data_IF_359021012944
#
_entry.id   IF_359021012944
#
_cell.length_a   1.000
_cell.length_b   1.000
_cell.length_c   1.000
_cell.angle_alpha   90.00
_cell.angle_beta   90.00
_cell.angle_gamma   90.00
#
_symmetry.space_group_name_H-M   'P 1'
#
loop_
_entity.id
_entity.type
_entity.pdbx_description
1 polymer ?
#
# COMPACT_ATOMS: atom_id res chain seq x y z
N UNK A 1 -66.90 -18.49 17.54
CA UNK A 1 -66.70 -19.15 16.41
C UNK A 1 -66.10 -18.01 15.55
N UNK A 2 -64.75 -17.85 14.94
CA UNK A 2 -64.74 -16.71 13.71
C UNK A 2 -63.09 -17.06 14.21
N UNK A 3 -62.85 -17.57 13.14
CA UNK A 3 -61.86 -17.74 11.81
C UNK A 3 -60.75 -17.18 11.61
N UNK A 4 -59.51 -18.27 11.84
CA UNK A 4 -58.25 -17.97 11.57
C UNK A 4 -57.39 -17.31 10.77
N UNK A 5 -56.26 -16.56 11.01
CA UNK A 5 -55.20 -15.91 10.34
C UNK A 5 -53.61 -16.10 10.71
N UNK A 6 -52.92 -17.66 10.68
CA UNK A 6 -51.85 -17.71 9.88
C UNK A 6 -50.67 -16.83 9.82
N UNK A 7 -49.56 -16.95 10.25
CA UNK A 7 -48.23 -16.90 9.35
C UNK A 7 -46.94 -15.81 9.91
N UNK A 8 -46.34 -16.33 10.52
CA UNK A 8 -44.83 -15.95 10.59
C UNK A 8 -44.62 -14.65 9.46
N UNK A 9 -43.07 -13.81 9.91
CA UNK A 9 -41.90 -14.24 8.87
C UNK A 9 -41.26 -12.79 9.66
N UNK A 10 -40.25 -13.38 10.80
CA UNK A 10 -39.24 -13.28 11.35
C UNK A 10 -38.44 -13.36 10.08
N UNK A 11 -37.73 -12.44 9.49
CA UNK A 11 -36.44 -12.16 8.68
C UNK A 11 -35.54 -11.19 9.18
N UNK A 12 -34.78 -11.63 9.94
CA UNK A 12 -34.12 -10.83 10.57
C UNK A 12 -33.11 -10.56 9.59
N UNK A 13 -33.32 -9.38 8.92
CA UNK A 13 -31.97 -8.77 7.84
C UNK A 13 -30.60 -9.08 8.59
N UNK A 14 -29.77 -9.99 8.77
CA UNK A 14 -28.77 -10.26 8.50
C UNK A 14 -28.12 -9.42 7.42
N UNK A 15 -28.24 -8.01 7.56
CA UNK A 15 -26.96 -7.78 6.67
C UNK A 15 -25.74 -8.37 7.15
N UNK A 16 -25.05 -9.07 7.00
CA UNK A 16 -23.60 -9.54 5.92
C UNK A 16 -22.91 -8.20 5.65
N UNK A 17 -22.36 -7.53 6.13
CA UNK A 17 -21.75 -6.16 5.91
C UNK A 17 -20.52 -7.03 4.99
N UNK A 18 -20.17 -7.76 3.92
CA UNK A 18 -19.35 -7.43 3.14
C UNK A 18 -18.49 -6.31 3.26
N UNK A 19 -17.47 -6.29 3.52
CA UNK A 19 -16.75 -5.34 4.02
C UNK A 19 -16.56 -4.85 2.88
N UNK A 20 -16.70 -3.52 1.90
CA UNK A 20 -16.83 -3.49 0.43
C UNK A 20 -15.55 -3.10 0.51
N UNK A 21 -14.41 -3.56 0.45
CA UNK A 21 -12.89 -2.62 -0.12
C UNK A 21 -13.37 -1.21 -0.69
N UNK A 22 -13.44 -0.26 -0.33
CA UNK A 22 -13.56 1.12 -1.09
C UNK A 22 -11.98 1.08 -1.60
N UNK A 23 -11.85 1.13 -2.87
CA UNK A 23 -10.93 2.05 -3.21
C UNK A 23 -10.76 3.16 -3.29
N UNK A 24 -9.86 3.79 -3.15
CA UNK A 24 -9.42 5.08 -2.99
C UNK A 24 -9.91 6.26 -4.10
N UNK A 25 -10.68 7.05 -3.39
CA UNK A 25 -10.75 8.04 -4.74
C UNK A 25 -9.03 8.71 -4.74
N UNK A 26 -9.45 9.91 -6.00
CA UNK A 26 -8.29 10.80 -6.21
C UNK A 26 -7.70 11.08 -5.21
N UNK A 27 -8.23 12.04 -3.83
CA UNK A 27 -7.52 12.31 -3.30
C UNK A 27 -6.54 11.54 -2.13
N UNK A 28 -7.06 10.81 -1.78
CA UNK A 28 -6.46 9.54 -0.71
C UNK A 28 -5.43 8.81 -1.66
N UNK A 29 -5.62 8.99 -2.88
CA UNK A 29 -4.38 8.30 -3.57
C UNK A 29 -3.05 9.38 -3.51
N UNK A 30 -3.52 10.37 -4.15
CA UNK A 30 -2.85 11.43 -4.17
C UNK A 30 -2.13 11.40 -2.35
N UNK A 31 -2.91 11.64 -1.30
CA UNK A 31 -2.01 11.25 -0.18
C UNK A 31 -1.37 10.42 0.47
N UNK A 32 -1.84 9.26 0.16
CA UNK A 32 -1.27 8.12 -0.12
C UNK A 32 0.36 8.07 -1.14
N UNK A 33 0.20 8.44 -1.83
CA UNK A 33 1.08 8.30 -2.65
C UNK A 33 2.37 8.87 -2.69
N UNK A 34 1.81 10.42 -2.15
CA UNK A 34 3.06 11.57 -1.45
C UNK A 34 3.69 10.21 -0.07
N UNK A 35 2.57 9.89 0.86
CA UNK A 35 3.12 9.11 1.75
C UNK A 35 3.79 7.98 1.57
N UNK A 36 3.59 7.22 0.56
CA UNK A 36 4.37 5.98 0.42
C UNK A 36 5.96 6.72 -0.45
N UNK A 37 5.67 7.70 -1.68
CA UNK A 37 6.98 8.13 -1.92
C UNK A 37 7.99 8.15 -0.81
N UNK A 38 7.34 9.21 -0.09
CA UNK A 38 8.60 9.32 1.24
C UNK A 38 9.17 8.40 2.49
N UNK A 39 8.33 7.72 2.56
CA UNK A 39 8.65 6.52 2.99
C UNK A 39 9.39 5.35 2.20
N UNK A 40 9.48 5.22 1.02
CA UNK A 40 10.16 4.65 -0.21
C UNK A 40 11.39 5.06 -0.34
N UNK A 41 11.79 5.63 -0.55
CA UNK A 41 12.40 7.18 -0.40
C UNK A 41 13.54 6.77 0.55
N UNK A 42 13.21 7.08 1.65
CA UNK A 42 13.48 7.01 2.97
C UNK A 42 14.18 5.31 3.26
N UNK A 43 13.87 4.04 3.00
CA UNK A 43 13.44 2.95 2.91
C UNK A 43 15.22 2.69 2.20
N UNK A 44 15.04 3.45 0.61
CA UNK A 44 16.00 3.09 0.13
C UNK A 44 17.21 3.34 0.08
N UNK A 45 17.13 4.79 0.73
CA UNK A 45 18.19 5.95 0.96
C UNK A 45 19.42 5.08 1.88
N UNK A 46 18.93 4.12 2.13
CA UNK A 46 19.57 3.36 3.08
C UNK A 46 21.07 2.54 2.60
N UNK A 47 20.45 2.03 1.31
CA UNK A 47 21.15 1.42 0.19
C UNK A 47 21.72 2.54 -0.68
N UNK A 48 21.08 3.24 -1.38
CA UNK A 48 21.50 4.11 -2.37
C UNK A 48 21.35 5.62 -2.29
N UNK A 49 21.29 6.60 -2.50
CA UNK A 49 20.93 7.72 -2.00
C UNK A 49 20.27 8.04 -3.43
N UNK A 50 19.09 9.18 -3.51
CA UNK A 50 18.04 8.97 -4.50
C UNK A 50 18.69 10.60 -4.68
N UNK A 51 19.22 10.62 -6.11
CA UNK A 51 19.79 11.94 -6.22
C UNK A 51 19.22 12.45 -7.80
N UNK A 52 18.04 11.63 -8.25
CA UNK A 52 17.26 12.40 -9.52
C UNK A 52 15.76 12.23 -9.46
N UNK A 53 14.84 11.60 -10.50
CA UNK A 53 14.13 11.71 -10.85
C UNK A 53 13.47 10.47 -9.69
N UNK A 54 12.13 10.44 -9.40
CA UNK A 54 11.41 9.61 -8.83
C UNK A 54 9.97 9.61 -8.96
N UNK A 55 9.73 8.31 -8.92
CA UNK A 55 8.00 7.98 -9.47
C UNK A 55 7.62 7.03 -8.71
N UNK A 56 6.44 7.23 -8.18
CA UNK A 56 5.68 5.95 -7.48
C UNK A 56 4.67 5.92 -8.08
N UNK A 57 4.37 4.74 -8.42
CA UNK A 57 3.15 3.96 -9.02
C UNK A 57 1.92 3.26 -7.74
N UNK A 58 0.77 3.64 -7.59
CA UNK A 58 0.11 2.76 -6.79
C UNK A 58 -1.05 1.55 -7.76
N UNK A 59 -0.18 0.68 -7.40
CA UNK A 59 -0.64 -0.91 -7.99
C UNK A 59 -2.51 -1.02 -7.80
N UNK A 60 -2.54 -0.85 -6.55
CA UNK A 60 -3.96 -0.78 -5.42
C UNK A 60 -4.32 -0.03 -4.64
N UNK A 61 -4.90 0.61 -4.26
CA UNK A 61 -5.02 1.36 -3.01
C UNK A 61 -6.63 1.16 -2.75
N UNK A 62 -6.55 1.00 -1.04
CA UNK A 62 -7.71 0.61 -1.22
C UNK A 62 -7.91 0.68 0.99
N UNK A 63 -9.38 1.48 1.07
CA UNK A 63 -9.50 1.91 2.50
C UNK A 63 -9.86 0.76 3.10
N UNK A 64 -9.77 0.13 4.31
CA UNK A 64 -10.05 -0.68 5.45
C UNK A 64 -10.09 -0.23 6.64
N UNK A 65 -11.02 -0.10 7.29
CA UNK A 65 -11.09 0.23 8.77
C UNK A 65 -10.17 1.62 9.28
N UNK A 66 -10.49 2.64 8.19
CA UNK A 66 -9.59 3.93 8.46
C UNK A 66 -7.98 3.78 8.02
N UNK A 67 -7.78 2.78 7.48
CA UNK A 67 -6.42 2.71 7.08
C UNK A 67 -6.49 2.44 5.32
N UNK A 68 -5.55 3.03 4.59
CA UNK A 68 -5.21 2.99 3.37
C UNK A 68 -4.17 1.56 3.38
N UNK A 69 -4.66 0.45 2.35
CA UNK A 69 -3.20 -0.35 2.30
C UNK A 69 -3.06 -0.35 0.77
N UNK A 70 -1.51 0.17 0.14
CA UNK A 70 -1.47 0.15 -0.94
C UNK A 70 -0.31 -0.88 -1.10
N UNK A 71 -0.71 -1.30 -2.39
CA UNK A 71 1.03 -1.87 -2.84
C UNK A 71 1.33 -1.24 -4.13
N UNK A 72 2.42 -0.86 -4.09
CA UNK A 72 2.97 0.35 -4.77
C UNK A 72 4.63 -0.53 -5.88
N UNK A 73 4.21 0.48 -7.00
CA UNK A 73 6.21 0.15 -7.26
C UNK A 73 6.76 1.61 -7.18
N UNK A 74 7.88 1.88 -6.67
CA UNK A 74 8.62 3.25 -6.87
C UNK A 74 10.36 3.04 -7.47
N UNK A 75 9.89 3.94 -8.42
CA UNK A 75 11.39 4.20 -9.07
C UNK A 75 12.24 5.42 -9.03
N UNK A 76 13.23 4.90 -9.09
CA UNK A 76 14.01 6.50 -8.75
C UNK A 76 15.42 6.38 -9.32
N UNK A 77 16.25 7.51 -9.38
CA UNK A 77 17.31 7.21 -10.13
C UNK A 77 18.67 7.63 -9.09
N UNK A 78 19.49 7.05 -8.83
CA UNK A 78 20.61 6.92 -7.76
C UNK A 78 21.98 6.89 -8.60
N UNK A 79 23.33 6.72 -7.91
CA UNK A 79 24.46 6.80 -8.46
C UNK A 79 24.45 6.19 -9.97
N UNK A 80 24.32 4.96 -9.50
CA UNK A 80 24.23 3.93 -11.16
C UNK A 80 23.29 3.61 -12.06
N UNK A 81 22.35 4.16 -11.96
CA UNK A 81 21.45 4.97 -12.89
C UNK A 81 19.96 4.52 -12.22
N UNK A 82 19.06 3.56 -12.79
CA UNK A 82 17.55 3.34 -12.65
C UNK A 82 17.33 2.45 -11.41
N UNK A 83 16.68 2.80 -10.65
CA UNK A 83 16.54 1.43 -9.58
C UNK A 83 14.95 1.15 -9.19
N UNK A 84 14.39 0.14 -8.95
CA UNK A 84 13.20 0.41 -8.61
C UNK A 84 12.62 -0.60 -7.53
N UNK A 85 12.23 -0.57 -6.60
CA UNK A 85 11.38 -1.09 -5.95
C UNK A 85 9.58 -2.13 -5.86
N UNK A 86 9.39 -3.04 -5.22
CA UNK A 86 7.89 -3.36 -5.33
C UNK A 86 7.32 -3.10 -3.79
N UNK A 87 6.53 -3.34 -3.24
CA UNK A 87 6.00 -3.07 -1.64
C UNK A 87 4.77 -2.66 -1.34
N UNK A 88 4.04 -3.32 0.02
CA UNK A 88 3.11 -2.85 0.30
C UNK A 88 3.11 -1.76 1.63
N UNK A 89 2.21 -1.01 1.53
CA UNK A 89 2.49 0.20 2.75
C UNK A 89 0.45 0.11 3.35
N UNK A 90 1.22 0.75 5.01
CA UNK A 90 -0.31 0.81 5.48
C UNK A 90 -0.02 2.40 5.75
N UNK A 91 -1.04 3.08 5.54
CA UNK A 91 -1.22 5.06 5.35
C UNK A 91 -2.37 5.05 6.36
N UNK A 92 -2.17 5.15 7.35
CA UNK A 92 -3.20 5.92 8.69
C UNK A 92 -3.19 7.08 9.11
N UNK A 93 -3.65 8.34 9.29
CA UNK A 93 -4.06 9.34 9.32
C UNK A 93 -3.15 10.52 8.02
N UNK A 94 -3.07 9.74 7.03
CA UNK A 94 -1.99 10.62 6.15
C UNK A 94 -0.14 10.19 6.14
N UNK A 95 -0.23 9.31 7.14
CA UNK A 95 1.41 8.49 7.37
C UNK A 95 1.64 7.16 7.01
N UNK A 96 2.48 6.82 6.49
CA UNK A 96 2.87 5.12 6.80
C UNK A 96 3.16 4.90 8.22
N UNK A 97 2.44 4.17 8.21
CA UNK A 97 2.41 3.63 9.86
C UNK A 97 3.04 1.75 9.29
N UNK A 98 3.23 1.26 8.06
CA UNK A 98 3.67 0.16 8.19
C UNK A 98 4.39 0.19 6.74
N UNK A 99 5.34 -0.20 6.16
CA UNK A 99 6.21 -0.10 4.85
C UNK A 99 6.85 -1.65 4.62
N UNK A 100 6.73 -2.82 3.48
CA UNK A 100 7.42 -3.89 3.35
C UNK A 100 7.61 -4.10 1.63
N UNK A 101 9.25 -3.98 1.86
CA UNK A 101 9.74 -4.28 0.27
C UNK A 101 9.57 -5.85 -0.09
N UNK A 102 9.14 -5.65 -0.86
CA UNK A 102 8.97 -6.86 -1.23
C UNK A 102 9.88 -7.45 -2.61
N UNK A 103 10.24 -6.63 -3.62
CA UNK A 103 10.97 -6.87 -4.61
C UNK A 103 12.07 -5.90 -5.21
N UNK A 104 13.39 -6.21 -5.49
CA UNK A 104 14.31 -4.84 -5.49
C UNK A 104 14.67 -4.89 -6.58
N UNK A 105 15.43 -4.08 -7.90
CA UNK A 105 15.35 -4.37 -9.08
C UNK A 105 17.28 -5.14 -8.91
N UNK A 106 17.54 -5.55 -9.76
CA UNK A 106 19.09 -6.08 -9.73
C UNK A 106 19.99 -5.06 -9.04
N UNK A 107 19.80 -4.00 -9.55
CA UNK A 107 21.05 -3.07 -9.70
C UNK A 107 20.92 -2.56 -8.12
N UNK A 108 19.69 -2.77 -7.52
CA UNK A 108 19.39 -2.46 -6.05
C UNK A 108 19.39 -3.21 -4.92
N UNK A 109 19.54 -4.71 -5.40
CA UNK A 109 19.57 -5.77 -4.30
C UNK A 109 21.65 -5.58 -4.36
N UNK A 110 21.69 -5.41 -5.75
CA UNK A 110 23.74 -5.43 -5.57
C UNK A 110 23.94 -4.19 -4.80
N UNK A 111 23.23 -3.21 -4.77
CA UNK A 111 23.96 -1.81 -4.10
C UNK A 111 23.79 -2.10 -2.83
N UNK A 112 22.91 -2.66 -2.21
CA UNK A 112 21.83 -3.12 -1.15
C UNK A 112 23.22 -4.44 -0.50
N UNK A 113 23.72 -5.27 -1.33
CA UNK A 113 24.87 -5.86 -0.81
C UNK A 113 25.48 -5.52 -0.62
N UNK A 114 26.22 -4.69 -1.71
CA UNK A 114 27.47 -3.99 -1.32
C UNK A 114 27.40 -2.76 0.12
N UNK A 115 25.91 -2.11 -0.07
CA UNK A 115 26.25 -1.57 1.20
C UNK A 115 26.21 -2.52 2.66
N UNK A 116 25.98 -3.75 2.40
CA UNK A 116 25.40 -4.23 3.87
C UNK A 116 24.08 -4.21 4.32
N UNK A 117 23.40 -3.73 3.55
CA UNK A 117 21.66 -3.15 3.85
C UNK A 117 20.81 -4.03 3.67
N UNK A 118 20.13 -4.90 3.63
CA UNK A 118 18.84 -5.61 3.87
C UNK A 118 18.21 -4.94 3.75
N UNK A 119 17.65 -4.64 2.70
CA UNK A 119 16.04 -3.39 2.12
C UNK A 119 14.90 -4.82 2.00
N UNK A 120 14.69 -5.58 1.82
CA UNK A 120 13.95 -6.54 1.55
C UNK A 120 13.85 -7.56 2.32
N UNK A 121 12.60 -7.90 3.20
CA UNK A 121 12.35 -9.30 4.19
C UNK A 121 11.72 -10.35 3.50
N UNK A 122 12.57 -10.69 2.70
CA UNK A 122 12.82 -12.28 2.06
C UNK A 122 13.35 -13.17 3.23
#
# INVERSE_FOLDING_TARGET
MRKSLFIATAFAVSALSAQAFAECDEAQEGVAGKAVAAAAKTEVSKAVPVTGKQMVTLNTCEVRAGTTIVDYKYNFLGADGLYWVEGSAKVAGGAVSEIKLRKLSPNLADASGKAGVKLASN
#
